data_IF_517959661735
#
_entry.id   IF_517959661735
#
_cell.length_a   1.000
_cell.length_b   1.000
_cell.length_c   1.000
_cell.angle_alpha   90.00
_cell.angle_beta   90.00
_cell.angle_gamma   90.00
#
_symmetry.space_group_name_H-M   'P 1'
#
loop_
_entity.id
_entity.type
_entity.pdbx_description
1 polymer ?
#
# COMPACT_ATOMS: atom_id res chain seq x y z
N UNK A 1 -25.58 17.71 23.73
CA UNK A 1 -26.16 17.36 23.07
C UNK A 1 -26.05 15.48 23.91
N UNK A 2 -26.98 15.25 23.80
CA UNK A 2 -27.28 13.94 24.25
C UNK A 2 -26.92 12.56 23.31
N UNK A 3 -25.92 12.02 23.57
CA UNK A 3 -25.29 10.86 22.31
C UNK A 3 -26.10 10.19 21.46
N UNK A 4 -27.44 9.75 21.84
CA UNK A 4 -28.35 9.65 21.16
C UNK A 4 -28.98 10.44 19.73
N UNK A 5 -29.07 11.60 20.40
CA UNK A 5 -28.91 12.69 19.40
C UNK A 5 -28.44 12.22 18.00
N UNK A 6 -27.27 12.59 18.17
CA UNK A 6 -25.64 12.73 17.55
C UNK A 6 -25.83 11.23 16.39
N UNK A 7 -26.19 10.29 16.92
CA UNK A 7 -26.19 8.79 16.49
C UNK A 7 -27.68 9.14 15.44
N UNK A 8 -28.36 9.49 15.68
CA UNK A 8 -29.78 9.66 15.25
C UNK A 8 -29.06 10.53 13.75
N UNK A 9 -28.59 11.89 14.53
CA UNK A 9 -28.35 13.15 12.84
C UNK A 9 -27.46 12.06 11.94
N UNK A 10 -26.27 10.95 12.71
CA UNK A 10 -25.66 10.70 11.79
C UNK A 10 -26.08 9.00 11.09
N UNK A 11 -26.82 8.53 11.21
CA UNK A 11 -28.26 7.86 10.55
C UNK A 11 -28.74 8.79 9.51
N UNK A 12 -29.64 9.66 9.76
CA UNK A 12 -30.68 10.32 8.75
C UNK A 12 -28.99 10.88 7.64
N UNK A 13 -28.46 11.42 8.19
CA UNK A 13 -27.28 12.36 7.24
C UNK A 13 -26.62 10.66 6.23
N UNK A 14 -26.28 9.83 6.41
CA UNK A 14 -26.35 8.31 5.99
C UNK A 14 -27.44 8.10 5.18
N UNK A 15 -28.57 8.17 5.49
CA UNK A 15 -29.67 7.69 4.76
C UNK A 15 -30.31 8.42 3.46
N UNK A 16 -29.40 10.02 3.76
CA UNK A 16 -30.16 11.07 2.68
C UNK A 16 -28.75 11.28 1.91
N UNK A 17 -27.75 10.15 2.27
CA UNK A 17 -26.26 10.33 1.41
C UNK A 17 -25.48 11.79 1.44
N UNK A 18 -25.91 12.09 2.47
CA UNK A 18 -25.03 13.49 2.69
C UNK A 18 -23.63 13.85 3.30
N UNK A 19 -23.40 12.59 4.19
CA UNK A 19 -22.21 11.97 4.54
C UNK A 19 -21.84 10.52 4.04
N UNK A 20 -20.73 10.14 4.04
CA UNK A 20 -19.95 9.02 3.62
C UNK A 20 -19.09 8.47 4.89
N UNK A 21 -19.68 7.26 5.65
CA UNK A 21 -19.05 6.50 6.80
C UNK A 21 -17.56 5.94 5.54
N UNK A 22 -16.32 6.71 6.41
CA UNK A 22 -14.90 5.56 6.11
C UNK A 22 -14.79 4.55 6.71
N UNK A 23 -15.09 4.84 8.67
CA UNK A 23 -15.05 3.73 9.21
C UNK A 23 -16.03 3.78 10.48
N UNK A 24 -15.97 3.49 11.60
CA UNK A 24 -16.63 3.35 12.63
C UNK A 24 -16.54 4.70 13.57
N UNK A 25 -16.99 5.73 13.39
CA UNK A 25 -16.73 6.85 14.19
C UNK A 25 -16.70 7.83 13.10
N UNK A 26 -15.79 7.50 11.89
CA UNK A 26 -15.23 8.50 10.87
C UNK A 26 -15.75 8.97 9.88
N UNK A 27 -16.49 9.95 9.41
CA UNK A 27 -17.26 10.34 8.48
C UNK A 27 -16.54 11.76 7.37
N UNK A 28 -16.75 11.50 6.24
CA UNK A 28 -16.50 12.57 5.47
C UNK A 28 -17.70 13.34 5.03
N UNK A 29 -18.12 14.38 4.41
CA UNK A 29 -19.16 15.11 3.63
C UNK A 29 -19.68 14.52 2.30
N UNK A 30 -20.38 14.13 1.38
CA UNK A 30 -20.46 14.21 -0.06
C UNK A 30 -20.05 15.10 -0.29
N UNK A 31 -20.06 16.44 -0.33
CA UNK A 31 -19.55 17.55 -1.11
C UNK A 31 -18.17 17.23 -1.07
N UNK A 32 -17.17 17.08 0.14
CA UNK A 32 -16.01 17.05 -0.19
C UNK A 32 -15.80 15.58 -1.00
N UNK A 33 -16.26 14.77 -0.98
CA UNK A 33 -15.70 13.52 -1.65
C UNK A 33 -15.76 13.97 -3.02
N UNK A 34 -17.34 14.57 -3.42
CA UNK A 34 -17.27 15.26 -4.86
C UNK A 34 -16.43 16.25 -5.95
N UNK A 35 -15.81 16.72 -4.80
CA UNK A 35 -14.85 18.02 -4.83
C UNK A 35 -13.51 17.34 -5.38
N UNK A 36 -13.50 16.35 -4.47
CA UNK A 36 -11.81 16.09 -4.44
C UNK A 36 -11.75 14.50 -4.67
N UNK A 37 -12.52 13.97 -5.45
CA UNK A 37 -12.09 12.24 -5.65
C UNK A 37 -11.64 12.07 -7.37
N UNK A 38 -11.32 13.30 -7.74
CA UNK A 38 -10.68 13.03 -8.93
C UNK A 38 -9.11 13.41 -8.85
N UNK A 39 -8.69 13.72 -7.69
CA UNK A 39 -7.52 14.15 -7.32
C UNK A 39 -6.07 13.09 -6.79
N UNK A 40 -5.41 12.59 -7.62
CA UNK A 40 -4.37 11.53 -7.17
C UNK A 40 -4.11 11.30 -5.95
N UNK A 41 -3.84 12.30 -4.37
CA UNK A 41 -3.98 12.22 -3.53
C UNK A 41 -5.01 12.15 -2.36
N UNK A 42 -6.26 11.92 -3.02
CA UNK A 42 -7.37 11.68 -2.69
C UNK A 42 -7.98 10.23 -1.88
N UNK A 43 -7.38 9.30 -2.72
CA UNK A 43 -7.02 7.79 -1.99
C UNK A 43 -6.27 7.70 -1.33
N UNK A 44 -4.69 8.38 -1.00
CA UNK A 44 -3.82 8.35 -0.22
C UNK A 44 -3.84 9.03 1.27
N UNK A 45 -4.84 10.09 0.71
CA UNK A 45 -5.27 10.33 2.29
C UNK A 45 -6.38 10.15 3.37
N UNK A 46 -7.22 9.24 2.59
CA UNK A 46 -8.27 8.68 2.52
C UNK A 46 -7.48 7.34 3.73
N UNK A 47 -6.50 6.25 2.69
CA UNK A 47 -5.65 6.10 3.69
C UNK A 47 -5.14 6.02 4.97
N UNK A 48 -4.42 7.10 5.18
CA UNK A 48 -3.68 7.61 6.28
C UNK A 48 -4.74 7.78 7.03
N UNK A 49 -5.80 8.74 6.42
CA UNK A 49 -6.98 8.75 8.40
C UNK A 49 -7.89 7.08 8.12
N UNK A 50 -7.72 6.50 7.31
CA UNK A 50 -8.25 4.94 8.26
C UNK A 50 -7.28 4.22 9.24
N UNK A 51 -6.19 4.55 8.76
CA UNK A 51 -4.97 4.01 9.49
C UNK A 51 -3.62 5.09 9.80
N UNK A 52 -3.60 6.04 10.78
CA UNK A 52 -2.57 6.85 10.87
C UNK A 52 -0.96 6.63 10.78
N UNK A 53 -1.14 5.42 11.38
CA UNK A 53 0.28 4.45 11.63
C UNK A 53 0.24 3.51 10.41
N UNK A 54 0.41 4.13 9.06
CA UNK A 54 0.56 3.06 7.99
C UNK A 54 0.95 4.04 6.83
N UNK A 55 1.84 3.56 5.64
CA UNK A 55 2.30 3.88 4.62
C UNK A 55 1.74 3.69 3.74
N UNK A 56 1.92 4.05 2.56
CA UNK A 56 0.94 3.32 1.17
C UNK A 56 2.63 2.39 0.41
N UNK A 57 2.48 1.31 0.23
CA UNK A 57 3.08 0.78 -0.70
C UNK A 57 2.55 -0.76 -1.50
N UNK A 58 3.17 -1.53 -1.08
CA UNK A 58 3.02 -3.05 -2.42
C UNK A 58 2.45 -2.58 -3.44
N UNK A 59 1.23 -2.92 -4.32
CA UNK A 59 0.68 -2.94 -5.11
C UNK A 59 0.05 -1.27 -6.01
N UNK A 60 -0.09 -1.00 -4.89
CA UNK A 60 -0.67 0.96 -5.11
C UNK A 60 0.53 1.11 -6.04
N UNK A 61 1.43 1.22 -4.75
CA UNK A 61 3.17 2.35 -5.06
C UNK A 61 3.58 1.76 -6.61
N UNK A 62 3.90 0.17 -6.68
CA UNK A 62 4.37 0.06 -7.83
C UNK A 62 3.60 0.31 -9.21
N UNK A 63 2.23 -0.11 -9.11
CA UNK A 63 1.15 0.34 -10.32
C UNK A 63 1.88 1.85 -10.38
N UNK A 64 1.64 3.33 -9.36
CA UNK A 64 1.59 4.03 -9.47
C UNK A 64 3.11 4.81 -10.06
N UNK A 65 4.11 3.90 -10.17
CA UNK A 65 5.46 3.92 -10.74
C UNK A 65 5.70 3.24 -11.90
N UNK A 66 4.78 2.19 -12.39
CA UNK A 66 4.93 1.77 -13.89
C UNK A 66 5.90 0.23 -13.36
N UNK A 67 6.07 -0.06 -12.07
CA UNK A 67 6.82 -1.48 -11.66
C UNK A 67 6.10 -2.53 -12.12
N UNK A 68 4.35 -2.33 -11.43
CA UNK A 68 3.45 -3.56 -11.40
C UNK A 68 2.66 -3.36 -13.15
N UNK A 69 2.28 -3.73 -13.90
CA UNK A 69 1.68 -3.65 -15.30
C UNK A 69 0.35 -3.52 -14.71
N UNK A 70 0.08 -4.60 -13.85
CA UNK A 70 -1.37 -5.14 -13.44
C UNK A 70 -2.37 -3.66 -13.17
N UNK A 71 -3.73 -3.67 -13.75
CA UNK A 71 -4.39 -2.92 -13.08
C UNK A 71 -4.92 -2.86 -11.32
N UNK A 72 -4.35 -2.59 -10.54
CA UNK A 72 -4.86 -3.06 -9.18
C UNK A 72 -6.50 -1.83 -8.67
N UNK A 73 -7.45 -2.39 -7.65
CA UNK A 73 -8.12 -1.64 -7.61
C UNK A 73 -7.95 -1.20 -6.06
N UNK A 74 -7.39 -2.36 -5.25
CA UNK A 74 -7.22 -1.91 -3.69
C UNK A 74 -6.41 -0.60 -3.55
N UNK A 75 -6.45 0.15 -2.33
CA UNK A 75 -5.60 0.92 -1.74
C UNK A 75 -4.45 0.09 -0.90
N UNK A 76 -3.16 -0.30 -1.33
CA UNK A 76 -2.05 -1.25 -0.35
C UNK A 76 -1.52 -0.28 0.27
N UNK A 77 -1.60 -0.74 1.86
CA UNK A 77 -0.40 0.03 2.79
C UNK A 77 -0.08 -1.19 3.51
N UNK A 78 1.00 -0.62 4.38
CA UNK A 78 1.65 -1.66 5.54
C UNK A 78 1.63 -0.66 6.92
N UNK A 79 1.97 -1.61 7.72
CA UNK A 79 1.28 -1.07 9.12
C UNK A 79 1.54 -1.96 10.23
N UNK A 80 2.39 -1.20 11.47
CA UNK A 80 2.86 -2.25 12.54
C UNK A 80 1.68 -2.67 12.97
N UNK A 81 0.33 -2.55 12.56
CA UNK A 81 -1.03 -2.73 13.70
C UNK A 81 -1.11 -4.25 13.00
N UNK A 82 -2.07 -5.46 13.15
CA UNK A 82 -2.43 -5.98 12.61
C UNK A 82 -2.79 -5.88 11.08
N UNK A 83 -2.76 -6.94 10.27
CA UNK A 83 -3.47 -6.95 8.79
C UNK A 83 -4.97 -6.52 8.89
N UNK A 84 -6.09 -5.68 8.21
CA UNK A 84 -6.77 -5.26 8.26
C UNK A 84 -7.20 -4.91 7.03
N UNK A 85 -8.71 -4.92 5.97
CA UNK A 85 -9.22 -4.54 5.51
C UNK A 85 -10.33 -3.71 5.75
N UNK A 86 -10.37 -2.45 5.19
CA UNK A 86 -11.25 -1.52 5.00
C UNK A 86 -11.99 -1.58 3.84
N UNK A 87 -13.91 -2.02 3.96
CA UNK A 87 -14.43 -1.54 2.13
C UNK A 87 -14.96 -0.54 2.92
N UNK A 88 -15.51 0.49 1.67
CA UNK A 88 -16.74 1.48 2.08
C UNK A 88 -16.93 2.02 0.73
N UNK A 89 -17.78 2.66 0.25
CA UNK A 89 -18.06 3.63 -0.63
C UNK A 89 -17.04 4.09 -1.65
N UNK A 90 -15.86 4.45 -1.11
CA UNK A 90 -14.55 4.73 -1.90
C UNK A 90 -13.64 3.68 -2.11
N UNK A 91 -14.12 2.32 -2.26
CA UNK A 91 -13.69 1.04 -2.46
C UNK A 91 -12.85 0.46 -1.44
N UNK A 92 -12.00 -0.09 -1.64
CA UNK A 92 -11.36 -1.54 -0.61
C UNK A 92 -9.79 -0.40 -0.31
N UNK A 93 -9.58 -0.67 0.95
CA UNK A 93 -8.23 -0.27 1.66
C UNK A 93 -7.45 -1.15 2.36
N UNK A 94 -6.24 -1.89 2.22
CA UNK A 94 -5.68 -3.09 2.30
C UNK A 94 -4.37 -2.83 3.51
N UNK A 95 -4.38 -3.49 4.68
CA UNK A 95 -3.17 -2.42 5.59
C UNK A 95 -2.43 -4.23 5.97
N UNK A 96 -1.40 -4.70 5.93
CA UNK A 96 -0.46 -6.26 5.64
C UNK A 96 0.61 -5.17 6.70
N UNK A 97 0.52 -6.19 8.04
CA UNK A 97 1.56 -5.64 8.94
C UNK A 97 3.20 -6.64 8.50
N UNK A 98 3.51 -5.62 9.41
CA UNK A 98 5.53 -5.94 9.10
C UNK A 98 6.00 -5.92 10.77
N UNK A 99 7.01 -6.26 10.52
CA UNK A 99 8.00 -6.61 11.56
C UNK A 99 8.05 -4.74 11.98
N UNK A 100 8.65 -4.45 13.23
CA UNK A 100 9.21 -3.21 13.64
C UNK A 100 10.62 -2.32 12.48
N UNK A 101 11.57 -3.94 12.93
CA UNK A 101 12.62 -3.48 12.47
C UNK A 101 12.70 -2.79 10.80
N UNK A 102 11.20 -3.17 9.89
CA UNK A 102 11.11 -3.28 8.36
C UNK A 102 10.53 -2.04 8.25
N UNK A 103 10.09 -1.04 9.40
CA UNK A 103 8.88 -0.13 9.32
C UNK A 103 9.76 1.13 8.88
N UNK A 104 10.06 1.40 8.10
CA UNK A 104 11.06 2.36 7.79
C UNK A 104 10.80 2.59 5.85
N UNK A 105 11.85 3.67 5.08
CA UNK A 105 12.05 3.49 3.46
C UNK A 105 10.57 3.89 3.11
N UNK A 106 10.04 4.90 3.41
CA UNK A 106 8.76 6.15 3.22
C UNK A 106 9.17 7.28 3.08
N UNK A 107 8.22 8.20 2.27
CA UNK A 107 8.32 9.57 2.28
C UNK A 107 7.42 10.00 2.90
N UNK A 108 7.18 11.47 3.15
CA UNK A 108 6.30 12.29 4.05
C UNK A 108 5.69 13.25 2.60
N UNK A 109 4.35 13.38 2.80
CA UNK A 109 3.71 14.62 1.94
C UNK A 109 2.53 14.65 3.06
N UNK A 110 1.66 15.85 2.34
CA UNK A 110 0.69 16.28 2.40
C UNK A 110 -0.43 16.67 1.64
N UNK A 111 -1.79 16.20 2.18
CA UNK A 111 -2.81 16.64 1.26
C UNK A 111 -4.26 16.76 2.30
N UNK A 112 -4.20 18.45 1.72
CA UNK A 112 -5.57 19.21 2.84
C UNK A 112 -5.15 18.91 4.65
N UNK A 113 -4.27 19.15 4.75
CA UNK A 113 -3.70 18.83 6.18
C UNK A 113 -3.83 18.21 6.78
N UNK A 114 -3.76 16.58 5.83
CA UNK A 114 -3.67 15.43 6.36
C UNK A 114 -1.95 14.75 5.73
N UNK A 115 -1.48 14.28 7.29
CA UNK A 115 0.20 13.77 6.55
C UNK A 115 -0.07 12.47 5.91
N UNK A 116 0.51 12.14 4.92
CA UNK A 116 0.40 11.19 3.89
C UNK A 116 1.74 10.72 3.67
N UNK A 117 2.03 9.26 4.02
CA UNK A 117 3.40 8.65 4.10
C UNK A 117 3.18 7.37 2.80
N UNK A 118 4.27 7.39 2.33
CA UNK A 118 4.43 6.88 1.58
C UNK A 118 5.70 6.05 0.71
N UNK A 119 5.47 4.95 0.98
CA UNK A 119 7.30 4.01 0.22
C UNK A 119 8.02 4.42 -0.60
N UNK A 120 8.94 4.48 -0.74
CA UNK A 120 10.13 4.18 -1.86
C UNK A 120 9.59 3.64 -3.09
N UNK A 121 9.92 3.28 -4.34
CA UNK A 121 9.56 2.34 -4.97
C UNK A 121 10.35 0.99 -4.75
N UNK A 122 11.83 1.36 -4.12
CA UNK A 122 12.87 0.23 -3.55
C UNK A 122 11.97 -0.75 -2.53
N UNK A 123 11.23 0.03 -1.95
CA UNK A 123 10.85 -0.33 -0.32
C UNK A 123 9.42 -0.97 -0.53
N UNK A 124 8.69 -0.54 -1.71
CA UNK A 124 7.35 -1.01 -2.35
C UNK A 124 7.53 -2.29 -3.11
N UNK A 125 8.66 -2.41 -3.30
CA UNK A 125 9.22 -3.99 -4.48
C UNK A 125 9.19 -5.09 -3.17
N UNK A 126 10.20 -4.34 -2.49
CA UNK A 126 10.65 -5.27 -0.77
C UNK A 126 9.38 -5.58 -0.33
N UNK A 127 8.39 -5.02 0.41
CA UNK A 127 7.10 -5.05 0.57
C UNK A 127 6.40 -5.98 -0.01
N UNK A 128 6.15 -6.23 -1.27
CA UNK A 128 5.29 -6.76 -2.05
C UNK A 128 6.22 -8.04 -2.17
N UNK A 129 7.31 -8.28 -2.48
CA UNK A 129 8.14 -9.88 -2.50
C UNK A 129 8.17 -10.08 -1.46
N UNK A 130 8.50 -9.82 0.17
CA UNK A 130 8.64 -9.86 1.76
C UNK A 130 7.01 -10.19 2.39
N UNK A 131 6.09 -9.84 1.64
CA UNK A 131 4.76 -9.80 2.54
C UNK A 131 3.81 -10.86 1.44
N UNK A 132 4.41 -11.33 0.30
CA UNK A 132 3.59 -12.06 -0.49
C UNK A 132 4.02 -13.39 -0.30
N UNK A 133 3.54 -14.67 -0.01
CA UNK A 133 3.01 -15.76 0.58
C UNK A 133 3.63 -16.64 -1.18
N UNK A 134 4.91 -17.32 -1.09
CA UNK A 134 5.29 -18.31 -2.11
C UNK A 134 3.88 -19.46 -2.09
N UNK A 135 3.44 -19.74 -2.54
CA UNK A 135 2.23 -20.64 -2.81
C UNK A 135 2.31 -21.45 -3.81
N UNK A 136 3.35 -22.33 -3.93
CA UNK A 136 3.63 -23.36 -5.40
C UNK A 136 4.26 -24.57 -5.42
N UNK A 137 3.95 -25.02 -6.34
CA UNK A 137 4.90 -26.52 -6.49
C UNK A 137 6.57 -26.00 -7.29
N UNK A 138 6.22 -24.90 -7.84
CA UNK A 138 7.53 -24.74 -8.62
C UNK A 138 8.43 -24.05 -7.03
N UNK A 139 9.40 -24.37 -7.40
CA UNK A 139 11.00 -23.83 -6.57
C UNK A 139 10.65 -22.23 -7.52
N UNK A 140 11.78 -21.51 -6.08
CA UNK A 140 11.78 -19.91 -6.45
C UNK A 140 12.61 -19.35 -7.51
N UNK A 141 13.75 -20.95 -8.12
CA UNK A 141 14.59 -20.45 -8.94
C UNK A 141 14.13 -21.10 -9.91
N UNK A 142 12.84 -21.03 -10.49
CA UNK A 142 12.66 -21.75 -11.69
C UNK A 142 11.29 -20.72 -12.37
N UNK A 143 11.53 -19.57 -11.34
CA UNK A 143 10.50 -18.52 -11.53
C UNK A 143 11.35 -17.56 -12.33
N UNK A 144 10.76 -16.79 -13.36
CA UNK A 144 10.90 -15.38 -13.80
C UNK A 144 9.79 -14.36 -13.07
N UNK A 145 11.17 -13.04 -12.34
CA UNK A 145 10.07 -13.08 -11.47
C UNK A 145 9.24 -11.92 -11.72
N UNK A 146 10.48 -11.31 -12.95
CA UNK A 146 9.79 -10.00 -13.97
C UNK A 146 8.44 -10.78 -14.88
N UNK A 147 7.99 -11.68 -15.45
CA UNK A 147 7.12 -12.37 -16.29
C UNK A 147 6.22 -12.91 -15.50
N UNK A 148 6.37 -13.57 -14.25
CA UNK A 148 5.42 -14.38 -13.35
C UNK A 148 4.96 -13.62 -12.58
N UNK A 149 5.56 -12.41 -12.17
CA UNK A 149 4.75 -11.34 -11.36
C UNK A 149 4.29 -9.58 -12.12
N UNK A 150 4.63 -10.11 -13.42
CA UNK A 150 4.09 -8.61 -14.15
C UNK A 150 4.98 -7.36 -13.75
N UNK A 151 6.19 -7.91 -13.24
CA UNK A 151 6.89 -6.12 -12.95
C UNK A 151 7.92 -5.71 -13.81
N UNK A 152 7.62 -4.85 -14.28
CA UNK A 152 8.84 -3.98 -15.02
C UNK A 152 9.71 -3.35 -14.61
N UNK A 153 10.73 -4.62 -14.48
CA UNK A 153 12.35 -4.07 -13.61
C UNK A 153 13.23 -3.57 -14.48
N UNK A 154 12.98 -3.28 -15.54
CA UNK A 154 14.42 -3.23 -16.57
C UNK A 154 14.66 -1.55 -16.11
N UNK A 155 13.79 -1.09 -15.82
CA UNK A 155 13.98 0.64 -15.80
C UNK A 155 14.03 0.76 -14.64
N UNK A 156 14.50 -0.03 -13.34
CA UNK A 156 14.54 0.03 -11.80
C UNK A 156 15.91 0.85 -11.66
N UNK A 157 15.89 1.72 -11.46
CA UNK A 157 17.46 3.10 -11.43
C UNK A 157 18.24 1.48 -10.58
N UNK A 158 19.37 2.21 -10.34
CA UNK A 158 20.53 1.59 -9.58
C UNK A 158 20.64 1.80 -8.28
N UNK A 159 20.43 3.17 -8.06
CA UNK A 159 19.63 3.79 -6.42
C UNK A 159 18.85 3.24 -5.32
N UNK A 160 17.61 2.68 -6.58
CA UNK A 160 16.48 1.65 -6.04
C UNK A 160 16.96 -0.09 -5.68
N UNK A 161 17.91 -0.51 -6.67
CA UNK A 161 18.58 -1.62 -6.21
C UNK A 161 18.93 -1.71 -5.11
N UNK A 162 20.18 -0.51 -5.00
CA UNK A 162 21.17 -0.87 -3.81
C UNK A 162 20.00 -0.55 -2.25
N UNK A 163 19.24 0.51 -2.42
CA UNK A 163 18.06 0.75 -1.48
C UNK A 163 17.26 -0.62 -1.03
N UNK A 164 17.02 -1.55 -2.23
CA UNK A 164 16.16 -2.84 -1.96
C UNK A 164 16.86 -3.83 -1.44
N UNK A 165 18.33 -3.94 -1.55
CA UNK A 165 19.07 -4.88 -1.22
C UNK A 165 19.46 -4.72 0.29
N UNK A 166 19.85 -3.33 0.65
CA UNK A 166 19.73 -2.90 2.00
C UNK A 166 18.61 -3.29 3.32
N UNK A 167 17.33 -3.35 2.18
CA UNK A 167 16.02 -3.94 3.06
C UNK A 167 16.34 -5.56 3.18
N UNK A 168 16.72 -6.44 2.26
CA UNK A 168 16.69 -7.66 2.27
C UNK A 168 18.00 -7.84 3.56
N UNK A 169 18.67 -7.04 3.32
CA UNK A 169 20.25 -7.49 4.87
C UNK A 169 19.46 -7.05 5.74
N UNK A 170 18.51 -6.20 6.50
CA UNK A 170 18.02 -6.01 7.24
C UNK A 170 16.78 -7.14 7.99
N UNK A 171 16.42 -7.41 6.52
CA UNK A 171 15.08 -8.35 7.27
C UNK A 171 15.69 -10.20 7.45
N UNK A 172 16.76 -10.06 7.38
CA UNK A 172 18.03 -11.41 7.50
C UNK A 172 16.99 -12.70 7.04
N UNK A 173 16.33 -12.17 5.86
CA UNK A 173 15.05 -13.08 5.41
C UNK A 173 16.25 -13.85 3.89
N UNK A 174 16.16 -15.77 4.55
CA UNK A 174 16.77 -16.30 3.59
C UNK A 174 15.48 -16.44 2.09
N UNK A 175 14.08 -16.31 2.11
CA UNK A 175 13.75 -15.83 1.16
C UNK A 175 14.05 -15.06 0.46
N UNK A 176 14.52 -13.96 0.82
CA UNK A 176 14.22 -12.17 -0.07
C UNK A 176 15.83 -12.70 -0.67
N UNK A 177 16.85 -12.93 0.19
CA UNK A 177 18.40 -13.61 -0.49
C UNK A 177 18.10 -14.56 -1.64
N UNK A 178 17.23 -15.64 -2.07
CA UNK A 178 16.82 -16.03 -2.92
C UNK A 178 16.31 -15.11 -4.46
N UNK A 179 14.90 -14.76 -3.73
CA UNK A 179 14.69 -13.69 -4.56
C UNK A 179 15.47 -12.52 -5.24
N UNK A 180 16.46 -12.00 -4.33
CA UNK A 180 17.20 -11.12 -5.02
C UNK A 180 18.22 -12.35 -6.04
N UNK A 181 18.90 -12.98 -5.71
CA UNK A 181 19.75 -14.11 -6.47
C UNK A 181 19.08 -14.74 -7.69
N UNK A 182 17.64 -14.78 -7.65
CA UNK A 182 17.14 -14.84 -8.74
C UNK A 182 16.74 -13.63 -9.79
N UNK A 183 16.44 -12.56 -9.27
CA UNK A 183 16.62 -11.56 -9.81
C UNK A 183 17.63 -10.77 -10.67
N UNK A 184 19.04 -10.86 -10.00
CA UNK A 184 20.04 -10.74 -10.97
C UNK A 184 20.53 -11.79 -11.73
N UNK A 185 19.88 -12.73 -11.69
CA UNK A 185 20.10 -13.91 -12.89
C UNK A 185 19.13 -13.45 -13.61
N UNK A 186 17.98 -13.26 -13.39
CA UNK A 186 17.07 -13.47 -14.54
C UNK A 186 16.61 -11.51 -15.55
N UNK A 187 16.52 -10.86 -14.53
CA UNK A 187 16.10 -8.99 -14.71
C UNK A 187 17.11 -8.70 -15.00
N UNK A 188 18.03 -8.43 -13.93
CA UNK A 188 19.42 -7.31 -13.72
C UNK A 188 21.05 -7.87 -14.49
N UNK A 189 20.53 -9.60 -14.57
CA UNK A 189 21.52 -10.12 -15.43
C UNK A 189 23.18 -9.55 -14.75
N UNK A 190 23.42 -9.10 -13.92
CA UNK A 190 25.03 -8.99 -12.97
C UNK A 190 25.46 -10.33 -12.98
#
# INVERSE_FOLDING_TARGET
VAAGTIQTALYRWMKTEQIIQLKKGVYMTRRFFELHRANADFAPMISAILIPQSYLSLEFVLQRNAILTEVTFPVTAVTLKQTRVFENKLGTFTYRNIKAGLYQGFQFSEYMGIPITQATVAKALFDFLYLRPWKGSKRLADYDLGEDLRLNLEDFLENDRVEFETYIEISKSTKMERILKNLRKTVWRL
#
